data_IF_409642896742
#
_entry.id   IF_409642896742
#
_cell.length_a   1.000
_cell.length_b   1.000
_cell.length_c   1.000
_cell.angle_alpha   90.00
_cell.angle_beta   90.00
_cell.angle_gamma   90.00
#
_symmetry.space_group_name_H-M   'P 1'
#
loop_
_entity.id
_entity.type
_entity.pdbx_description
1 polymer ?
#
# COMPACT_ATOMS: atom_id res chain seq x y z
N UNK A 1 -20.09 -17.06 1.71
CA UNK A 1 -19.27 -15.76 1.93
C UNK A 1 -18.72 -15.71 3.59
N UNK A 2 -17.24 -15.88 3.76
CA UNK A 2 -16.83 -15.49 5.14
C UNK A 2 -16.75 -13.84 5.33
N UNK A 3 -16.70 -13.68 6.36
CA UNK A 3 -16.57 -11.93 6.74
C UNK A 3 -14.97 -11.73 6.80
N UNK A 4 -14.33 -10.91 6.55
CA UNK A 4 -13.30 -10.43 6.57
C UNK A 4 -12.89 -8.94 7.07
N UNK A 5 -13.00 -8.42 8.17
CA UNK A 5 -12.78 -6.99 8.60
C UNK A 5 -11.56 -6.45 8.21
N UNK A 6 -11.24 -5.51 7.34
CA UNK A 6 -10.01 -4.51 6.90
C UNK A 6 -10.24 -3.03 7.51
N UNK A 7 -9.68 -3.24 8.22
CA UNK A 7 -9.47 -1.76 9.09
C UNK A 7 -8.36 -0.80 8.23
N UNK A 8 -9.13 -0.22 7.43
CA UNK A 8 -8.86 0.79 6.82
C UNK A 8 -9.60 2.12 6.61
N UNK A 9 -9.62 3.25 6.72
CA UNK A 9 -10.11 4.57 6.05
C UNK A 9 -10.36 4.63 4.83
N UNK A 10 -9.38 4.14 4.10
CA UNK A 10 -8.77 4.25 2.71
C UNK A 10 -9.78 3.79 1.59
N UNK A 11 -10.69 4.46 0.90
CA UNK A 11 -11.67 3.56 0.07
C UNK A 11 -10.37 3.18 -1.58
N UNK A 12 -10.25 3.45 -1.57
CA UNK A 12 -9.05 2.61 -2.73
C UNK A 12 -8.46 1.91 -2.38
N UNK A 13 -7.71 1.86 -1.02
CA UNK A 13 -7.43 0.34 -0.62
C UNK A 13 -8.60 -0.87 -0.23
N UNK A 14 -9.50 -0.08 -0.07
CA UNK A 14 -10.96 -1.17 -0.11
C UNK A 14 -11.60 -1.51 -1.28
N UNK A 15 -11.72 -0.67 -2.26
CA UNK A 15 -11.30 -1.41 -3.36
C UNK A 15 -10.91 -2.10 -3.98
N UNK A 16 -9.74 -2.36 -4.01
CA UNK A 16 -8.49 -3.15 -3.95
C UNK A 16 -8.61 -4.77 -3.49
N UNK A 17 -9.09 -4.53 -1.97
CA UNK A 17 -9.21 -5.78 -1.25
C UNK A 17 -10.69 -6.61 -1.87
N UNK A 18 -11.77 -5.72 -1.72
CA UNK A 18 -13.14 -6.17 -2.20
C UNK A 18 -12.48 -6.88 -4.05
N UNK A 19 -11.80 -6.13 -4.98
CA UNK A 19 -11.70 -7.04 -5.87
C UNK A 19 -10.75 -8.43 -6.38
N UNK A 20 -10.08 -8.21 -4.96
CA UNK A 20 -9.38 -9.74 -5.16
C UNK A 20 -9.90 -10.34 -4.45
N UNK A 21 -10.42 -10.55 -3.15
CA UNK A 21 -10.87 -10.84 -1.86
C UNK A 21 -12.48 -11.36 -2.27
N UNK A 22 -13.54 -11.13 -2.70
CA UNK A 22 -14.71 -11.21 -2.99
C UNK A 22 -15.13 -12.12 -4.34
N UNK A 23 -14.20 -12.09 -5.37
CA UNK A 23 -14.53 -13.22 -6.60
C UNK A 23 -13.90 -14.89 -5.71
N UNK A 24 -13.09 -14.55 -4.14
CA UNK A 24 -12.60 -15.57 -3.99
C UNK A 24 -13.01 -15.76 -2.27
N UNK A 25 -14.67 -15.71 -2.37
CA UNK A 25 -15.60 -16.07 -1.53
C UNK A 25 -15.23 -15.19 -0.10
N UNK A 26 -14.32 -14.33 -0.13
CA UNK A 26 -14.27 -13.41 1.12
C UNK A 26 -14.97 -12.30 1.45
N UNK A 27 -15.58 -11.60 2.12
CA UNK A 27 -16.15 -10.71 1.97
C UNK A 27 -16.06 -9.80 2.42
N UNK A 28 -15.38 -8.76 2.59
CA UNK A 28 -14.62 -7.33 3.06
C UNK A 28 -15.40 -6.63 3.67
N UNK A 29 -15.42 -5.80 4.54
CA UNK A 29 -15.75 -5.39 5.78
C UNK A 29 -14.91 -3.87 5.98
N UNK A 30 -15.12 -2.87 5.45
CA UNK A 30 -14.21 -1.79 6.05
C UNK A 30 -14.63 -1.38 7.59
N UNK A 31 -13.87 -1.28 8.34
CA UNK A 31 -13.66 -0.96 9.54
C UNK A 31 -12.96 0.44 9.18
N UNK A 32 -13.52 1.57 10.56
CA UNK A 32 -12.59 2.42 10.57
C UNK A 32 -12.04 2.36 11.98
N UNK A 33 -11.02 2.39 12.42
CA UNK A 33 -10.41 2.31 13.39
C UNK A 33 -9.38 2.95 13.84
N UNK A 34 -9.68 3.92 14.93
CA UNK A 34 -8.04 4.94 15.81
C UNK A 34 -7.46 3.68 16.18
N UNK A 35 -6.38 3.82 15.41
CA UNK A 35 -5.50 2.73 16.35
C UNK A 35 -4.09 3.40 16.07
N UNK A 36 -3.53 3.82 17.64
CA UNK A 36 -2.25 4.34 17.05
C UNK A 36 -1.02 2.99 17.04
N UNK A 37 -0.19 3.77 15.70
CA UNK A 37 0.91 3.51 15.45
C UNK A 37 1.78 3.13 15.75
N UNK A 38 2.88 2.43 16.02
CA UNK A 38 4.69 2.54 16.49
C UNK A 38 4.90 3.26 15.17
N UNK A 39 6.33 3.79 16.09
CA UNK A 39 6.77 4.48 14.98
C UNK A 39 8.00 3.36 15.10
N UNK A 40 8.99 3.24 13.75
CA UNK A 40 9.84 2.33 13.66
C UNK A 40 10.50 1.90 12.26
N UNK A 41 11.64 1.72 12.18
CA UNK A 41 12.26 1.51 10.75
C UNK A 41 11.85 -0.04 10.69
N UNK A 42 11.47 -1.03 11.12
CA UNK A 42 11.29 -1.76 10.14
C UNK A 42 9.27 -2.45 9.82
N UNK A 43 8.81 -2.08 8.47
CA UNK A 43 7.70 -2.41 8.74
C UNK A 43 6.89 -3.28 8.74
N UNK A 44 7.50 -4.45 8.92
CA UNK A 44 6.62 -6.24 9.07
C UNK A 44 6.38 -5.79 10.30
N UNK A 45 6.77 -5.08 12.00
CA UNK A 45 6.93 -5.19 12.99
C UNK A 45 6.17 -3.77 12.94
N UNK A 46 5.65 -2.42 12.92
CA UNK A 46 4.73 -1.90 12.24
C UNK A 46 3.42 -2.59 12.22
N UNK A 47 3.05 -3.19 10.93
CA UNK A 47 2.02 -4.07 10.43
C UNK A 47 1.45 -5.09 11.13
N UNK A 48 2.36 -6.17 11.94
CA UNK A 48 1.98 -6.85 12.72
C UNK A 48 1.52 -6.35 14.12
N UNK A 49 1.98 -5.23 14.56
CA UNK A 49 1.82 -4.74 16.06
C UNK A 49 0.00 -3.90 15.58
N UNK A 50 0.01 -3.07 14.67
CA UNK A 50 -1.45 -2.66 14.26
C UNK A 50 -2.15 -4.09 13.95
N UNK A 51 -2.03 -4.77 13.33
CA UNK A 51 -2.82 -6.43 12.95
C UNK A 51 -3.15 -6.37 14.53
N UNK A 52 -2.62 -6.88 15.21
CA UNK A 52 -2.82 -7.04 16.70
C UNK A 52 -4.00 -6.03 17.25
N UNK A 53 -3.32 -4.76 17.67
CA UNK A 53 -4.19 -3.70 17.73
C UNK A 53 -5.52 -3.82 17.39
N UNK A 54 -6.05 -4.20 16.12
CA UNK A 54 -7.15 -3.92 15.65
C UNK A 54 -8.10 -5.08 15.73
N UNK A 55 -7.37 -6.22 15.98
CA UNK A 55 -7.79 -7.38 16.34
C UNK A 55 -8.23 -7.30 17.84
N UNK A 56 -7.69 -7.11 18.84
CA UNK A 56 -8.21 -6.43 19.95
C UNK A 56 -9.27 -5.78 20.22
N UNK A 57 -9.68 -4.71 19.79
CA UNK A 57 -10.77 -3.74 19.08
C UNK A 57 -11.82 -4.67 18.43
N UNK A 58 -11.73 -5.12 17.50
CA UNK A 58 -12.27 -5.88 16.49
C UNK A 58 -13.09 -7.30 17.24
N UNK A 59 -12.24 -8.06 17.94
CA UNK A 59 -11.89 -9.30 18.39
C UNK A 59 -12.86 -10.34 16.96
N UNK A 60 -12.24 -10.23 15.72
CA UNK A 60 -13.16 -11.25 14.93
C UNK A 60 -11.69 -11.26 13.48
N UNK A 61 -11.29 -11.86 12.84
CA UNK A 61 -10.32 -12.26 12.22
C UNK A 61 -10.26 -11.03 10.89
N UNK A 62 -9.55 -9.90 11.08
CA UNK A 62 -9.10 -8.73 10.34
C UNK A 62 -7.35 -8.76 9.97
N UNK A 63 -7.47 -7.50 8.89
CA UNK A 63 -6.45 -6.98 8.07
C UNK A 63 -6.27 -5.74 8.42
N UNK A 64 -4.87 -5.95 8.06
CA UNK A 64 -3.93 -4.49 7.79
C UNK A 64 -3.35 -4.75 6.92
N UNK A 65 -3.69 -2.86 6.38
CA UNK A 65 -1.79 -3.00 4.94
C UNK A 65 -1.64 -1.79 5.96
N UNK A 66 -0.48 -2.07 5.27
CA UNK A 66 0.64 -0.05 5.30
C UNK A 66 1.67 -0.13 4.12
N UNK A 67 2.04 0.93 3.17
CA UNK A 67 2.83 1.06 2.51
C UNK A 67 4.52 1.72 2.44
N UNK A 68 5.19 1.30 2.25
CA UNK A 68 6.44 1.78 2.20
C UNK A 68 7.27 2.69 1.41
N UNK A 69 8.36 3.37 1.20
CA UNK A 69 8.74 3.74 -0.25
C UNK A 69 10.18 3.94 0.00
N UNK A 70 11.26 3.03 -0.90
CA UNK A 70 12.47 3.08 -0.73
C UNK A 70 12.83 3.77 -1.89
N UNK A 71 14.00 4.83 -1.89
CA UNK A 71 14.45 5.63 -2.90
C UNK A 71 16.01 4.82 -2.64
N UNK A 72 16.20 4.08 -3.92
CA UNK A 72 17.45 3.12 -3.77
C UNK A 72 18.74 4.01 -3.47
N UNK A 73 19.33 4.85 -4.19
CA UNK A 73 20.08 5.94 -4.08
C UNK A 73 20.06 6.62 -2.95
N UNK A 74 18.89 6.75 -2.05
CA UNK A 74 19.03 7.34 -0.69
C UNK A 74 19.19 6.47 0.49
N UNK A 75 19.51 5.11 0.22
CA UNK A 75 19.52 3.84 0.95
C UNK A 75 17.92 3.38 2.02
N UNK A 76 17.07 3.81 1.54
CA UNK A 76 15.68 3.19 1.48
C UNK A 76 14.82 4.61 2.28
N UNK A 77 15.51 5.77 1.98
CA UNK A 77 14.58 6.69 2.46
C UNK A 77 13.49 7.31 1.73
N UNK A 78 12.30 7.38 2.10
CA UNK A 78 11.87 7.58 3.43
C UNK A 78 11.09 6.42 4.28
N UNK A 79 11.28 5.40 3.69
CA UNK A 79 10.89 4.08 4.13
C UNK A 79 9.50 4.59 4.89
N UNK A 80 8.87 4.01 5.93
CA UNK A 80 7.72 4.33 6.66
C UNK A 80 6.89 5.55 6.53
N UNK A 81 8.06 6.53 6.36
CA UNK A 81 7.87 7.98 6.44
C UNK A 81 7.26 8.35 5.50
N UNK A 82 7.13 8.07 4.42
CA UNK A 82 6.51 8.62 3.26
C UNK A 82 5.16 9.42 3.37
N UNK A 83 4.28 9.25 4.31
CA UNK A 83 3.02 9.89 4.80
C UNK A 83 3.60 11.08 5.23
N UNK A 84 4.68 11.52 6.17
CA UNK A 84 4.74 12.85 6.85
C UNK A 84 5.72 13.60 5.75
N UNK A 85 6.45 12.65 5.00
CA UNK A 85 7.17 13.61 4.17
C UNK A 85 6.22 14.43 2.79
N UNK A 86 5.50 13.60 1.98
CA UNK A 86 4.02 13.99 1.71
C UNK A 86 3.63 15.60 2.22
N UNK A 87 2.98 15.50 3.40
CA UNK A 87 2.84 16.25 4.33
C UNK A 87 3.65 17.67 4.26
N UNK A 88 5.22 17.05 4.47
CA UNK A 88 6.31 18.39 4.06
C UNK A 88 6.35 19.28 2.43
N UNK A 89 6.94 17.99 1.89
CA UNK A 89 6.90 18.52 0.31
C UNK A 89 6.23 18.40 -0.56
N UNK A 90 6.62 19.09 -1.37
CA UNK A 90 5.74 19.62 -3.05
C UNK A 90 6.71 18.57 -3.57
N UNK A 91 5.76 18.37 -4.67
CA UNK A 91 6.57 17.77 -6.39
C UNK A 91 7.92 18.08 -6.52
N UNK A 92 8.00 19.38 -6.44
CA UNK A 92 8.89 20.01 -6.91
C UNK A 92 10.22 19.60 -5.66
N UNK A 93 9.95 19.20 -4.37
CA UNK A 93 10.74 19.32 -3.67
C UNK A 93 11.48 17.35 -3.41
N UNK A 94 10.47 17.06 -4.25
CA UNK A 94 11.23 15.56 -4.77
C UNK A 94 12.36 15.63 -6.10
N UNK A 95 11.68 16.40 -6.56
CA UNK A 95 12.46 16.55 -7.69
C UNK A 95 14.04 17.17 -7.18
N UNK A 96 13.90 18.21 -6.96
CA UNK A 96 14.95 19.16 -6.15
C UNK A 96 16.01 17.58 -5.20
N UNK A 97 15.53 17.02 -4.48
CA UNK A 97 16.11 15.76 -3.43
C UNK A 97 16.35 15.18 -4.64
N UNK A 98 16.38 14.85 -5.92
CA UNK A 98 16.78 13.84 -6.63
C UNK A 98 17.55 14.25 -7.83
N UNK A 99 18.06 15.79 -7.58
CA UNK A 99 19.04 16.45 -8.70
C UNK A 99 20.78 15.78 -8.20
N UNK A 100 20.84 15.58 -9.40
CA UNK A 100 22.65 15.21 -9.78
C UNK A 100 22.42 13.86 -9.74
N UNK A 101 21.51 13.14 -9.31
CA UNK A 101 21.37 11.45 -8.59
C UNK A 101 20.77 10.54 -9.88
N UNK A 102 21.89 9.55 -10.45
CA UNK A 102 21.36 9.51 -12.08
C UNK A 102 20.83 7.89 -11.60
N UNK A 103 20.74 7.12 -10.57
CA UNK A 103 19.85 6.40 -10.01
C UNK A 103 18.50 6.74 -9.53
N UNK A 104 17.69 6.18 -10.50
CA UNK A 104 16.09 7.12 -9.82
C UNK A 104 15.18 6.18 -9.56
N UNK A 105 16.08 4.85 -9.40
CA UNK A 105 14.85 3.59 -8.49
C UNK A 105 14.28 3.80 -7.25
N UNK A 106 12.68 3.84 -7.29
CA UNK A 106 12.32 3.12 -6.10
C UNK A 106 11.55 2.46 -5.91
N UNK A 107 11.63 1.53 -4.53
CA UNK A 107 10.39 0.26 -4.64
C UNK A 107 9.26 1.06 -3.60
N UNK A 108 7.98 1.01 -4.21
CA UNK A 108 7.14 0.32 -3.37
C UNK A 108 6.74 -1.35 -2.33
N UNK A 109 6.57 -0.99 -1.45
CA UNK A 109 6.37 -2.28 -0.11
C UNK A 109 5.26 -2.13 -0.09
N UNK A 110 4.61 -3.08 -0.23
CA UNK A 110 3.08 -3.16 0.16
C UNK A 110 3.40 -4.54 1.27
N UNK A 111 2.61 -4.00 2.52
CA UNK A 111 2.69 -4.62 3.56
C UNK A 111 0.81 -5.32 3.95
N UNK A 112 0.63 -6.39 4.22
CA UNK A 112 -0.65 -6.82 4.42
C UNK A 112 -0.19 -7.39 5.98
N UNK A 113 -1.01 -7.55 7.11
CA UNK A 113 -1.01 -8.67 8.19
C UNK A 113 -2.79 -8.48 8.18
N UNK A 114 -2.97 -10.11 8.50
CA UNK A 114 -4.06 -11.20 9.30
C UNK A 114 -3.68 -11.74 10.17
N UNK A 115 -4.49 -11.70 11.41
CA UNK A 115 -4.79 -11.88 12.62
C UNK A 115 -6.00 -12.19 12.66
N UNK A 116 -6.67 -13.53 13.15
CA UNK A 116 -7.74 -14.27 14.18
C UNK A 116 -7.75 -14.29 15.38
N UNK A 117 -6.17 -13.69 16.27
CA UNK A 117 -6.37 -13.99 17.38
C UNK A 117 -5.32 -14.59 17.99
N UNK A 118 -4.85 -16.00 17.23
CA UNK A 118 -4.18 -17.41 17.31
C UNK A 118 -2.73 -17.31 16.45
N UNK A 119 -3.39 -16.95 15.24
CA UNK A 119 -2.09 -16.77 14.22
C UNK A 119 -2.42 -14.80 13.85
N UNK A 120 -1.07 -14.57 13.28
CA UNK A 120 -0.72 -13.53 12.72
C UNK A 120 0.06 -13.84 12.09
N UNK A 121 -0.27 -13.30 10.43
CA UNK A 121 0.88 -13.33 9.15
C UNK A 121 0.40 -12.31 8.59
N UNK A 122 2.13 -12.24 8.05
CA UNK A 122 2.15 -11.01 7.01
C UNK A 122 3.02 -11.26 6.02
N UNK A 123 1.94 -10.58 4.82
CA UNK A 123 2.63 -10.47 3.58
C UNK A 123 3.28 -9.42 3.06
N UNK A 124 4.29 -9.58 2.31
CA UNK A 124 4.74 -8.60 1.43
C UNK A 124 4.91 -8.52 0.03
N UNK A 125 4.62 -7.58 -0.53
CA UNK A 125 5.01 -7.27 -2.03
C UNK A 125 5.80 -6.33 -2.51
N UNK A 126 6.46 -6.44 -3.36
CA UNK A 126 7.52 -5.53 -3.69
C UNK A 126 7.20 -4.44 -5.18
N UNK A 127 6.86 -4.05 -5.50
CA UNK A 127 6.50 -3.31 -6.52
C UNK A 127 7.52 -1.77 -7.05
N UNK A 128 8.74 -2.70 -8.06
CA UNK A 128 9.52 -1.37 -8.55
C UNK A 128 9.11 -0.06 -9.34
N UNK A 129 9.66 1.28 -9.45
CA UNK A 129 9.34 2.28 -10.23
C UNK A 129 10.46 3.01 -10.31
N UNK A 130 10.20 4.17 -10.71
CA UNK A 130 11.49 5.27 -10.83
C UNK A 130 10.83 6.78 -10.38
N UNK A 131 11.29 7.62 -9.80
CA UNK A 131 11.13 9.03 -9.92
C UNK A 131 11.75 9.70 -11.16
N UNK A 132 10.58 10.70 -11.66
CA UNK A 132 10.70 11.19 -13.00
C UNK A 132 11.25 12.41 -12.64
N UNK A 133 11.92 12.83 -14.12
CA UNK A 133 12.75 14.30 -14.08
C UNK A 133 11.23 15.33 -13.76
N UNK A 134 9.91 15.36 -14.09
CA UNK A 134 9.26 16.95 -13.99
C UNK A 134 7.80 15.79 -13.84
N UNK A 135 7.19 16.60 -12.60
CA UNK A 135 6.20 16.56 -12.10
C UNK A 135 4.90 16.02 -13.24
N UNK A 136 3.89 14.92 -13.48
CA UNK A 136 3.14 14.70 -14.47
C UNK A 136 1.64 14.74 -13.43
N UNK A 137 0.48 14.85 -13.82
CA UNK A 137 -1.07 14.83 -12.86
C UNK A 137 -0.75 15.37 -11.93
N UNK A 138 -2.21 15.50 -10.71
CA UNK A 138 -2.27 16.08 -9.86
C UNK A 138 -2.83 15.39 -8.58
N UNK A 139 -2.18 15.46 -7.30
CA UNK A 139 -2.50 14.90 -6.72
C UNK A 139 -1.79 15.55 -5.17
N UNK A 140 -2.73 16.65 -4.65
CA UNK A 140 -2.65 17.34 -3.04
C UNK A 140 -2.02 16.62 -1.91
N UNK A 141 -2.66 15.20 -2.24
CA UNK A 141 -2.59 15.07 -0.51
C UNK A 141 -1.02 14.07 -0.54
N UNK A 142 -1.12 13.54 -2.07
CA UNK A 142 0.49 12.52 -2.01
C UNK A 142 1.42 13.11 -3.26
N UNK A 143 1.56 14.26 -2.78
CA UNK A 143 2.64 14.51 -4.17
C UNK A 143 3.95 13.94 -4.81
N UNK A 144 4.31 12.81 -3.51
CA UNK A 144 5.21 11.76 -4.54
C UNK A 144 4.28 11.37 -5.45
N UNK A 145 2.98 11.21 -5.60
CA UNK A 145 2.15 10.31 -6.67
C UNK A 145 2.24 10.88 -8.37
N UNK A 146 3.02 12.26 -8.17
CA UNK A 146 3.05 13.26 -9.32
C UNK A 146 4.36 12.96 -10.33
N UNK A 147 5.11 12.23 -9.25
CA UNK A 147 6.73 12.04 -10.09
C UNK A 147 7.32 11.06 -9.54
N UNK A 148 6.19 9.65 -9.49
CA UNK A 148 6.91 8.13 -9.68
C UNK A 148 5.80 7.65 -10.65
N UNK A 149 6.94 6.58 -11.13
CA UNK A 149 5.90 5.77 -12.45
C UNK A 149 6.17 4.57 -11.94
N UNK A 150 5.76 3.90 -11.73
CA UNK A 150 5.94 2.14 -11.60
C UNK A 150 5.97 1.77 -12.70
N UNK A 151 6.63 0.52 -13.18
CA UNK A 151 7.30 -0.02 -13.90
C UNK A 151 6.31 -0.28 -14.81
N UNK A 152 4.94 -1.32 -14.41
CA UNK A 152 4.37 -1.79 -15.13
C UNK A 152 3.00 -0.94 -15.74
N UNK A 153 3.37 0.68 -15.35
CA UNK A 153 1.84 1.36 -16.00
C UNK A 153 2.25 2.10 -17.18
N UNK A 154 2.99 1.97 -17.94
CA UNK A 154 3.14 2.20 -19.44
C UNK A 154 3.46 3.72 -19.72
N UNK A 155 4.61 4.10 -18.34
CA UNK A 155 4.90 5.26 -18.52
C UNK A 155 4.13 7.26 -18.20
N UNK A 156 2.92 6.26 -17.22
CA UNK A 156 2.25 6.91 -16.36
C UNK A 156 2.71 7.11 -14.74
N UNK A 157 2.69 7.87 -14.76
CA UNK A 157 3.20 8.64 -13.23
C UNK A 157 1.39 7.84 -12.32
N UNK A 158 1.70 7.97 -10.94
CA UNK A 158 0.85 7.41 -10.36
C UNK A 158 -0.74 8.31 -10.07
N UNK A 159 -0.38 9.53 -9.84
CA UNK A 159 -1.69 10.76 -10.34
C UNK A 159 -2.24 10.78 -11.59
N UNK A 160 -1.60 10.61 -12.91
CA UNK A 160 -2.01 10.06 -13.88
C UNK A 160 -2.72 9.39 -14.18
N UNK A 161 -2.71 7.91 -13.28
CA UNK A 161 -3.59 6.66 -13.33
C UNK A 161 -4.82 7.35 -12.35
N UNK A 162 -4.58 7.78 -11.20
CA UNK A 162 -5.59 8.14 -10.54
C UNK A 162 -6.95 8.97 -10.95
N UNK A 163 -6.17 9.84 -12.15
CA UNK A 163 -6.92 10.80 -12.87
C UNK A 163 -7.74 10.29 -13.80
N UNK A 164 -7.57 8.40 -14.22
CA UNK A 164 -8.30 7.71 -14.78
C UNK A 164 -9.72 7.64 -14.63
N UNK A 165 -10.51 7.22 -15.51
CA UNK A 165 -11.75 6.14 -15.25
C UNK A 165 -11.79 5.19 -13.63
N UNK A 166 -12.23 5.14 -13.00
CA UNK A 166 -12.01 4.32 -11.64
C UNK A 166 -12.33 2.28 -12.37
N UNK A 167 -12.96 2.24 -13.64
CA UNK A 167 -13.11 0.98 -13.52
C UNK A 167 -11.60 0.68 -14.57
N UNK A 168 -11.00 1.36 -15.44
CA UNK A 168 -9.34 1.13 -15.75
C UNK A 168 -8.80 0.81 -14.27
N UNK A 169 -8.63 1.80 -13.26
CA UNK A 169 -8.04 1.77 -12.04
C UNK A 169 -8.27 0.21 -11.34
N UNK A 170 -9.62 -0.18 -11.52
CA UNK A 170 -10.12 -1.51 -10.88
C UNK A 170 -9.28 -2.84 -11.82
N UNK A 171 -9.25 -2.48 -12.76
CA UNK A 171 -9.06 -3.77 -14.06
C UNK A 171 -7.18 -3.43 -14.18
N UNK A 172 -6.69 -2.40 -13.76
CA UNK A 172 -5.18 -2.31 -13.41
C UNK A 172 -4.47 -3.17 -11.95
N UNK A 173 -5.64 -3.20 -11.08
CA UNK A 173 -5.35 -3.98 -9.90
C UNK A 173 -5.31 -5.64 -10.04
N UNK A 174 -6.81 -6.07 -10.72
CA UNK A 174 -7.08 -7.13 -10.96
C UNK A 174 -5.94 -8.09 -12.00
N UNK A 175 -4.76 -6.84 -12.74
CA UNK A 175 -4.02 -7.57 -13.80
C UNK A 175 -2.83 -7.63 -13.01
N UNK A 176 -2.37 -7.11 -12.14
CA UNK A 176 -1.61 -6.83 -10.91
C UNK A 176 -1.05 -7.63 -10.20
N UNK A 177 -0.10 -9.06 -9.74
CA UNK A 177 -0.29 -9.48 -8.14
C UNK A 177 -0.04 -8.68 -7.70
N UNK A 178 -0.79 -8.33 -6.68
CA UNK A 178 -0.31 -7.76 -5.51
C UNK A 178 -0.38 -8.39 -3.79
N UNK A 179 -0.02 -7.42 -3.25
CA UNK A 179 -0.47 -8.05 -1.53
C UNK A 179 -1.42 -9.07 -1.21
N UNK A 180 -2.79 -8.33 -1.58
CA UNK A 180 -3.60 -9.23 -0.98
C UNK A 180 -3.80 -10.37 -2.12
N UNK A 181 -3.23 -10.84 -3.46
CA UNK A 181 -3.12 -12.09 -3.85
C UNK A 181 -2.31 -13.64 -3.27
N UNK A 182 -1.18 -12.73 -2.48
CA UNK A 182 -0.27 -13.59 -1.78
C UNK A 182 -1.42 -13.99 -0.48
N UNK A 183 -1.67 -13.16 0.48
CA UNK A 183 -3.04 -12.98 1.54
C UNK A 183 -4.42 -14.10 0.80
N UNK A 184 -4.47 -14.20 -0.28
CA UNK A 184 -5.90 -14.72 -0.55
C UNK A 184 -5.06 -16.28 -0.73
N UNK A 185 -4.44 -16.50 -1.58
CA UNK A 185 -3.61 -17.74 -1.78
C UNK A 185 -3.02 -18.55 -0.37
N UNK A 186 -2.75 -17.83 0.37
CA UNK A 186 -2.36 -18.46 1.66
C UNK A 186 -3.84 -18.68 2.73
N UNK A 187 -4.45 -18.07 2.31
CA UNK A 187 -5.55 -18.16 3.54
C UNK A 187 -6.68 -18.81 3.06
N UNK A 188 -6.50 -19.38 1.55
CA UNK A 188 -7.61 -20.64 0.75
C UNK A 188 -6.82 -21.86 1.53
N UNK A 189 -5.62 -21.79 1.70
CA UNK A 189 -4.74 -22.96 2.29
C UNK A 189 -4.71 -23.42 3.53
N UNK A 190 -5.01 -22.68 4.99
CA UNK A 190 -4.58 -22.62 6.32
C UNK A 190 -6.18 -22.07 6.71
N UNK A 191 -6.79 -21.81 6.48
CA UNK A 191 -8.72 -21.27 6.60
C UNK A 191 -9.10 -22.60 6.34
N UNK A 192 -9.67 -23.54 7.47
CA UNK A 192 -10.53 -24.64 7.06
C UNK A 192 -11.48 -24.28 8.04
#
# INVERSE_FOLDING_TARGET
MKDLYFATGNKEKMQIAQSVCEPQGLKVISIDLDIDEIQGEDPEIIVRDKAMRAFEKVKEPVVVSDDTWDIVALKGFPGAYMKSINYWFSSDDFLRLMHGIEDRRIILHQYLAYTDGNVTEVFRNDIPGKIIHKARGRNDKSPNMTVIEIDSDNGKTIAEIFEQDKDKITERYKKRRDVWHEFVDWYKNNSN
#
